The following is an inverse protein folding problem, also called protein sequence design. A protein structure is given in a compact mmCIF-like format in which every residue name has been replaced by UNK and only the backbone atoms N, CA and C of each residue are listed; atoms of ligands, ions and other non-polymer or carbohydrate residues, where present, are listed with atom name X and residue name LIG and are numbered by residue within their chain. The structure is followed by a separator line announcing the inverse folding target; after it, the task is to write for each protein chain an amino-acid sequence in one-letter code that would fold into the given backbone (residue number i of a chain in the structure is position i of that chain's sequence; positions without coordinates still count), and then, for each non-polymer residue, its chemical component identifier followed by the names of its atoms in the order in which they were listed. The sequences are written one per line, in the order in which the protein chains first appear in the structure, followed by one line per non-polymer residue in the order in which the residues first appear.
data_IF_148161835093
#
_entry.id   IF_148161835093
#
_cell.length_a   1.000
_cell.length_b   1.000
_cell.length_c   1.000
_cell.angle_alpha   90.00
_cell.angle_beta   90.00
_cell.angle_gamma   90.00
#
_symmetry.space_group_name_H-M   'P 1'
#
loop_
_entity.id
_entity.type
_entity.pdbx_description
1 polymer ?
#
# COMPACT_ATOMS: atom_id res chain seq x y z
N UNK A 1 -14.58 -2.26 28.58
CA UNK A 1 -13.42 -3.37 29.00
C UNK A 1 -13.84 -4.69 28.32
N UNK A 2 -12.82 -5.07 27.69
CA UNK A 2 -13.32 -6.50 26.86
C UNK A 2 -12.23 -6.98 26.01
N UNK A 3 -11.31 -7.74 26.12
CA UNK A 3 -10.10 -7.56 25.15
C UNK A 3 -10.79 -9.11 24.80
N UNK A 4 -11.20 -9.50 23.18
CA UNK A 4 -10.98 -10.58 21.85
C UNK A 4 -9.92 -10.89 21.90
N UNK A 5 -9.06 -12.05 22.36
CA UNK A 5 -8.30 -12.95 21.94
C UNK A 5 -9.00 -13.95 20.66
N UNK A 6 -8.74 -12.97 19.53
CA UNK A 6 -8.98 -13.73 18.36
C UNK A 6 -7.34 -14.38 17.85
N UNK A 7 -7.88 -15.72 17.55
CA UNK A 7 -6.47 -16.87 17.35
C UNK A 7 -5.62 -16.30 16.31
N UNK A 8 -4.29 -16.42 16.93
CA UNK A 8 -3.08 -16.56 15.86
C UNK A 8 -3.20 -17.76 14.48
N UNK A 9 -3.83 -17.45 13.86
CA UNK A 9 -3.49 -18.58 12.37
C UNK A 9 -3.02 -17.58 11.90
N UNK A 10 -1.83 -18.09 12.07
CA UNK A 10 -0.44 -17.95 10.71
C UNK A 10 0.70 -17.02 10.60
N UNK A 11 1.45 -17.10 11.70
CA UNK A 11 2.47 -16.16 11.67
C UNK A 11 3.58 -17.52 11.46
N UNK A 12 3.57 -17.62 9.62
CA UNK A 12 4.98 -18.12 9.03
C UNK A 12 4.88 -17.24 7.98
N UNK A 13 5.75 -17.31 6.99
CA UNK A 13 6.37 -16.21 6.34
C UNK A 13 5.17 -16.78 4.92
N UNK A 14 4.13 -15.81 4.48
CA UNK A 14 3.06 -16.29 3.13
C UNK A 14 4.28 -15.98 2.23
N UNK A 15 5.55 -17.35 2.23
CA UNK A 15 6.39 -17.19 0.59
C UNK A 15 5.72 -17.59 -0.87
N UNK A 16 4.65 -17.86 -0.76
CA UNK A 16 4.08 -18.84 -2.20
C UNK A 16 2.68 -18.18 -2.66
N UNK A 17 2.36 -16.65 -1.84
CA UNK A 17 1.17 -16.08 -2.91
C UNK A 17 2.12 -15.28 -4.29
N UNK A 18 1.34 -15.70 -5.14
CA UNK A 18 1.76 -15.39 -6.72
C UNK A 18 1.42 -13.51 -6.23
N UNK A 19 2.70 -13.01 -6.70
CA UNK A 19 2.52 -11.29 -6.35
C UNK A 19 0.94 -10.78 -7.49
N UNK A 20 0.20 -10.53 -6.48
CA UNK A 20 -1.06 -10.38 -7.15
C UNK A 20 -0.83 -8.70 -7.40
N UNK A 21 -1.13 -8.63 -8.83
CA UNK A 21 -0.64 -7.16 -9.61
C UNK A 21 -1.23 -5.87 -8.46
N UNK A 22 -2.14 -6.77 -7.47
CA UNK A 22 -2.47 -5.55 -6.29
C UNK A 22 -1.46 -5.40 -5.05
N UNK A 23 0.00 -5.96 -4.98
CA UNK A 23 0.77 -5.63 -4.21
C UNK A 23 1.70 -5.12 -4.79
N UNK A 24 2.34 -4.40 -4.09
CA UNK A 24 3.49 -3.35 -4.19
C UNK A 24 4.73 -3.41 -2.73
N UNK A 25 5.03 -4.45 -2.59
CA UNK A 25 5.90 -5.34 -1.63
C UNK A 25 6.92 -3.93 -1.20
N UNK A 26 7.95 -3.43 -2.08
CA UNK A 26 9.18 -3.21 -1.95
C UNK A 26 9.60 -1.67 -2.27
N UNK A 27 10.10 -1.34 -1.98
CA UNK A 27 10.78 0.31 -2.71
C UNK A 27 11.28 0.19 -4.46
N UNK A 28 10.65 1.01 -5.07
CA UNK A 28 10.09 0.65 -6.61
C UNK A 28 9.67 -0.09 -7.16
N UNK A 29 8.80 -1.26 -5.84
CA UNK A 29 7.82 -2.71 -6.57
C UNK A 29 8.06 -3.37 -6.17
N UNK A 30 9.75 -4.03 -6.99
CA UNK A 30 10.03 -5.42 -7.55
C UNK A 30 11.49 -5.08 -6.74
N UNK A 31 12.38 -6.52 -7.16
CA UNK A 31 13.46 -6.39 -6.90
C UNK A 31 13.83 -5.70 -8.20
N UNK A 32 13.42 -5.73 -9.91
CA UNK A 32 14.11 -5.41 -10.72
C UNK A 32 13.99 -4.05 -11.16
N UNK A 33 13.07 -2.94 -10.10
CA UNK A 33 12.75 -1.74 -9.79
C UNK A 33 12.07 -0.86 -11.22
N UNK A 34 11.35 -1.48 -11.76
CA UNK A 34 10.91 -1.05 -13.42
C UNK A 34 9.97 -0.10 -12.70
N UNK A 35 9.36 -0.15 -11.71
CA UNK A 35 7.86 0.48 -11.77
C UNK A 35 6.82 0.12 -12.56
N UNK A 36 7.25 -0.85 -13.48
CA UNK A 36 6.18 -1.61 -14.24
C UNK A 36 4.85 -2.25 -13.31
N UNK A 37 3.98 -1.94 -13.83
CA UNK A 37 2.43 -3.14 -13.12
C UNK A 37 1.46 -3.49 -14.57
N UNK A 38 1.33 -4.74 -14.72
CA UNK A 38 0.64 -5.15 -15.79
C UNK A 38 -1.00 -5.53 -15.40
N UNK A 39 -1.33 -4.01 -14.99
CA UNK A 39 -2.78 -3.87 -14.66
C UNK A 39 -3.33 -2.92 -16.15
N UNK A 40 -4.47 -3.74 -16.21
CA UNK A 40 -5.34 -2.85 -17.39
C UNK A 40 -6.62 -2.55 -17.23
N UNK A 41 -7.22 -1.67 -15.84
CA UNK A 41 -8.11 -0.74 -15.83
C UNK A 41 -8.56 -0.19 -15.88
N UNK A 42 -6.82 0.75 -15.87
CA UNK A 42 -6.93 2.36 -16.08
C UNK A 42 -5.95 2.55 -17.56
N UNK A 43 -6.82 3.02 -18.39
CA UNK A 43 -5.88 3.09 -20.12
C UNK A 43 -6.34 4.82 -20.04
N UNK A 44 -5.54 4.66 -21.71
CA UNK A 44 -5.50 6.24 -22.42
C UNK A 44 -7.20 6.68 -22.35
N UNK A 45 -7.96 5.54 -22.94
CA UNK A 45 -9.37 5.94 -22.82
C UNK A 45 -10.03 6.36 -21.90
N UNK A 46 -9.86 5.87 -20.54
CA UNK A 46 -10.76 5.97 -19.44
C UNK A 46 -9.85 6.64 -18.19
N UNK A 47 -8.95 7.39 -17.96
CA UNK A 47 -7.82 7.75 -17.14
C UNK A 47 -8.54 9.45 -17.07
N UNK A 48 -9.01 9.85 -18.11
CA UNK A 48 -9.91 11.34 -17.86
C UNK A 48 -11.02 11.21 -16.74
N UNK A 49 -11.59 9.54 -15.90
CA UNK A 49 -13.04 9.45 -15.54
C UNK A 49 -12.47 9.36 -14.06
N UNK A 50 -11.09 9.53 -13.63
CA UNK A 50 -10.74 8.89 -12.98
C UNK A 50 -11.03 10.18 -11.25
N UNK A 51 -11.93 9.27 -10.34
CA UNK A 51 -11.73 10.30 -9.04
C UNK A 51 -11.40 9.83 -7.71
N UNK A 52 -11.00 10.97 -7.22
CA UNK A 52 -10.55 10.29 -5.63
C UNK A 52 -11.44 9.50 -4.82
N UNK A 53 -10.24 8.10 -4.72
CA UNK A 53 -11.57 7.35 -3.88
C UNK A 53 -11.46 7.89 -2.79
N UNK A 54 -10.06 8.28 -2.01
CA UNK A 54 -9.97 8.78 -0.20
C UNK A 54 -9.13 9.53 -0.29
N UNK A 55 -8.21 9.99 0.82
CA UNK A 55 -7.44 11.34 1.40
C UNK A 55 -7.22 10.62 2.89
N UNK A 56 -5.67 10.61 2.88
CA UNK A 56 -5.15 11.05 4.29
C UNK A 56 -4.47 11.46 4.68
N UNK A 57 -4.91 13.03 5.88
CA UNK A 57 -4.12 14.05 6.44
C UNK A 57 -3.04 13.84 7.25
N UNK A 58 -1.56 14.08 7.05
CA UNK A 58 -0.64 13.88 7.15
C UNK A 58 0.16 14.91 8.56
N UNK A 59 -1.17 15.73 8.70
CA UNK A 59 -1.54 16.42 10.22
C UNK A 59 -0.20 17.29 10.26
N UNK A 60 0.45 17.63 9.69
CA UNK A 60 1.75 18.44 9.40
C UNK A 60 1.62 19.06 7.83
N UNK A 61 2.81 20.25 7.88
CA UNK A 61 3.11 20.84 6.97
C UNK A 61 4.70 20.32 5.69
N UNK A 62 4.81 19.25 6.39
CA UNK A 62 6.16 18.63 6.11
C UNK A 62 6.06 17.65 4.64
N UNK A 63 6.59 18.33 3.58
CA UNK A 63 6.81 17.18 2.35
C UNK A 63 7.41 16.24 2.53
N UNK A 64 6.62 14.99 2.36
CA UNK A 64 7.18 13.66 2.36
C UNK A 64 7.73 13.14 0.92
N UNK A 65 8.80 13.16 0.85
CA UNK A 65 9.48 11.99 -0.60
C UNK A 65 9.26 10.41 -0.05
N UNK A 66 9.32 9.95 -0.60
CA UNK A 66 8.52 8.63 -0.66
C UNK A 66 7.64 7.59 -1.25
N UNK A 67 7.83 6.52 -1.73
CA UNK A 67 7.22 5.60 -2.24
C UNK A 67 6.47 4.78 -1.30
N UNK A 68 4.87 4.82 -1.53
CA UNK A 68 4.28 3.90 -0.62
C UNK A 68 4.14 2.46 -0.43
N UNK A 69 4.55 1.72 0.24
CA UNK A 69 4.60 0.45 0.13
C UNK A 69 3.29 -0.67 0.20
N UNK A 70 2.59 -1.29 -0.43
CA UNK A 70 1.04 -1.87 -0.34
C UNK A 70 1.47 -3.43 -0.01
N UNK A 71 0.99 -4.18 1.10
CA UNK A 71 0.85 -5.27 1.13
C UNK A 71 -0.13 -6.03 1.90
N UNK A 72 -0.40 -7.16 1.46
CA UNK A 72 -1.96 -7.24 1.58
C UNK A 72 -3.39 -6.49 1.84
N UNK A 73 -3.44 -5.48 0.97
CA UNK A 73 -4.17 -4.53 0.84
C UNK A 73 -3.98 -3.13 2.01
N UNK A 74 -2.97 -3.30 2.82
CA UNK A 74 -2.38 -2.16 4.07
C UNK A 74 -1.54 -1.89 2.89
N UNK A 75 -1.36 -0.20 2.98
CA UNK A 75 -0.67 1.22 2.58
C UNK A 75 -0.07 1.62 3.47
N UNK A 76 1.02 1.36 3.18
CA UNK A 76 2.41 2.03 4.60
C UNK A 76 2.81 3.15 3.94
N UNK A 77 2.77 4.53 4.89
CA UNK A 77 3.04 6.13 4.72
C UNK A 77 3.80 6.67 5.42
N UNK A 78 4.23 7.38 4.87
CA UNK A 78 4.80 8.57 6.32
C UNK A 78 3.78 9.20 6.61
N UNK A 79 3.81 10.11 7.79
CA UNK A 79 3.05 11.39 8.39
C UNK A 79 3.65 11.86 9.48
N UNK A 80 3.41 12.52 10.43
CA UNK A 80 3.52 13.47 11.36
C UNK A 80 4.64 13.16 12.11
N UNK A 81 5.87 13.90 11.86
CA UNK A 81 6.77 13.43 12.53
C UNK A 81 7.57 12.33 12.36
N UNK A 82 7.69 11.96 10.78
CA UNK A 82 8.05 10.62 10.37
C UNK A 82 7.81 9.76 10.59
N UNK A 83 5.92 9.33 11.59
CA UNK A 83 5.78 8.35 12.03
C UNK A 83 5.08 7.55 10.65
N UNK A 84 5.32 6.61 11.04
CA UNK A 84 4.59 4.98 9.69
C UNK A 84 2.87 5.21 10.22
N UNK A 85 2.32 4.90 9.39
CA UNK A 85 1.13 5.05 8.83
C UNK A 85 0.43 3.64 8.53
N UNK A 86 -0.41 3.18 8.41
CA UNK A 86 -1.30 1.68 7.78
C UNK A 86 -2.61 1.90 7.70
N UNK A 87 -3.22 2.39 6.27
CA UNK A 87 -4.16 2.46 5.88
C UNK A 87 -4.89 0.71 5.26
N UNK A 88 -6.16 0.71 5.62
CA UNK A 88 -6.89 -0.69 5.20
C UNK A 88 -7.94 -0.10 4.53
#
# INVERSE_FOLDING_TARGET
MGIALMGLKGIGPRIDQPATDSNWPQYRGRPDQSKFVNLSQIRKQNVSQLKVAWHYPTSDKVEYLFNPIIVDGVMYLLAKNNSLVACA
#
